data_IF_334565458955
#
_entry.id   IF_334565458955
#
_cell.length_a   1.000
_cell.length_b   1.000
_cell.length_c   1.000
_cell.angle_alpha   90.00
_cell.angle_beta   90.00
_cell.angle_gamma   90.00
#
_symmetry.space_group_name_H-M   'P 1'
#
loop_
_entity.id
_entity.type
_entity.pdbx_description
1 polymer ?
#
# COMPACT_ATOMS: atom_id res chain seq x y z
N UNK A 1 25.09 2.52 8.41
CA UNK A 1 23.00 2.87 8.56
C UNK A 1 23.32 4.36 7.87
N UNK A 2 23.97 5.34 7.88
CA UNK A 2 24.42 6.61 7.75
C UNK A 2 23.90 6.64 5.65
N UNK A 3 23.99 5.95 5.00
CA UNK A 3 24.17 6.08 3.90
C UNK A 3 22.66 5.49 2.80
N UNK A 4 21.79 5.24 3.85
CA UNK A 4 20.72 5.03 3.39
C UNK A 4 19.68 6.02 3.03
N UNK A 5 20.12 6.93 4.33
CA UNK A 5 19.32 7.97 4.67
C UNK A 5 19.66 8.93 3.90
N UNK A 6 21.14 8.97 3.56
CA UNK A 6 21.77 10.59 2.52
C UNK A 6 21.19 10.33 1.21
N UNK A 7 20.56 8.98 0.70
CA UNK A 7 19.73 8.47 -0.42
C UNK A 7 18.36 9.52 -0.66
N UNK A 8 18.02 8.97 0.43
CA UNK A 8 16.19 9.78 0.81
C UNK A 8 16.20 11.04 1.07
N UNK A 9 17.78 11.59 1.15
CA UNK A 9 18.07 13.25 1.24
C UNK A 9 18.16 13.72 -0.03
N UNK A 10 18.14 13.36 -1.05
CA UNK A 10 18.45 13.98 -2.22
C UNK A 10 16.92 15.08 -2.62
N UNK A 11 17.23 16.42 -2.70
CA UNK A 11 16.42 17.63 -2.87
C UNK A 11 15.14 17.59 -3.34
N UNK A 12 15.45 16.20 -4.85
CA UNK A 12 14.21 16.13 -5.65
C UNK A 12 13.25 15.25 -4.55
N UNK A 13 13.29 14.63 -3.78
CA UNK A 13 11.92 13.89 -2.91
C UNK A 13 11.56 14.51 -1.56
N UNK A 14 12.50 15.73 -1.46
CA UNK A 14 11.83 16.30 -0.21
C UNK A 14 10.81 17.39 -1.25
N UNK A 15 11.09 17.73 -2.56
CA UNK A 15 10.66 18.51 -3.73
C UNK A 15 9.20 17.89 -4.04
N UNK A 16 9.12 16.40 -4.07
CA UNK A 16 8.50 15.47 -4.42
C UNK A 16 7.43 15.48 -2.88
N UNK A 17 7.44 15.21 -1.85
CA UNK A 17 6.51 14.97 -1.09
C UNK A 17 5.98 16.84 -0.31
N UNK A 18 7.20 17.82 -0.92
CA UNK A 18 6.33 19.00 0.07
C UNK A 18 4.92 19.24 -1.17
N UNK A 19 5.44 18.99 -2.86
CA UNK A 19 4.28 18.82 -3.87
C UNK A 19 3.02 17.92 -2.95
N UNK A 20 3.47 16.82 -2.82
CA UNK A 20 2.28 15.90 -2.57
C UNK A 20 1.75 16.31 -1.47
N UNK A 21 2.00 16.71 -0.03
CA UNK A 21 1.68 17.69 1.01
C UNK A 21 0.50 19.03 0.08
N UNK A 22 1.63 20.01 -0.46
CA UNK A 22 0.60 20.90 -1.20
C UNK A 22 -0.49 20.22 -1.89
N UNK A 23 -0.72 19.25 -2.57
CA UNK A 23 -1.51 19.15 -3.60
C UNK A 23 -2.49 18.37 -2.23
N UNK A 24 -2.29 17.50 -1.22
CA UNK A 24 -3.30 17.15 -0.20
C UNK A 24 -3.94 18.29 1.12
N UNK A 25 -3.48 19.19 1.16
CA UNK A 25 -3.48 20.35 2.21
C UNK A 25 -3.94 21.42 1.55
N UNK A 26 -4.24 21.29 0.52
CA UNK A 26 -5.22 22.22 -0.44
C UNK A 26 -7.02 21.87 -0.87
N UNK A 27 -7.39 22.11 0.49
CA UNK A 27 -8.72 22.43 0.90
C UNK A 27 -9.88 22.86 -0.33
N UNK A 28 -10.25 22.48 -1.42
CA UNK A 28 -11.39 22.57 -1.78
C UNK A 28 -11.70 23.80 -2.58
N UNK A 29 -10.24 24.06 -3.73
CA UNK A 29 -10.34 24.45 -5.19
C UNK A 29 -9.63 23.78 -6.14
N UNK A 30 -9.98 22.83 -6.66
CA UNK A 30 -9.26 22.47 -7.95
C UNK A 30 -9.28 23.26 -9.07
N UNK A 31 -8.38 23.95 -9.02
CA UNK A 31 -8.38 24.73 -10.31
C UNK A 31 -7.42 24.14 -11.59
N UNK A 32 -8.39 24.03 -11.98
CA UNK A 32 -8.05 22.86 -13.39
C UNK A 32 -6.66 23.99 -14.52
N UNK A 33 -7.00 25.08 -14.21
CA UNK A 33 -5.31 25.56 -14.70
C UNK A 33 -3.95 25.61 -13.70
N UNK A 34 -4.11 24.94 -12.92
CA UNK A 34 -3.05 25.09 -11.70
C UNK A 34 -1.85 23.96 -12.43
N UNK A 35 -2.39 22.79 -12.43
CA UNK A 35 -0.82 21.86 -13.07
C UNK A 35 -0.52 22.20 -14.36
N UNK A 36 -0.01 23.05 -14.55
CA UNK A 36 0.81 23.02 -15.81
C UNK A 36 2.07 22.12 -16.17
N UNK A 37 2.73 21.66 -14.83
CA UNK A 37 3.39 20.75 -14.99
C UNK A 37 2.74 18.80 -14.44
N UNK A 38 2.78 18.13 -15.82
CA UNK A 38 2.67 16.96 -16.26
C UNK A 38 3.29 16.06 -14.78
N UNK A 39 2.16 15.39 -13.93
CA UNK A 39 3.05 14.73 -12.61
C UNK A 39 2.68 12.92 -13.62
N UNK A 40 4.49 12.36 -13.71
CA UNK A 40 4.25 11.48 -13.45
C UNK A 40 3.59 10.48 -13.02
N UNK A 41 2.75 9.56 -13.34
CA UNK A 41 2.06 8.54 -12.73
C UNK A 41 2.35 7.09 -12.66
N UNK A 42 2.76 6.68 -14.20
CA UNK A 42 3.41 5.47 -14.17
C UNK A 42 4.09 5.06 -15.62
N UNK A 43 5.65 4.45 -15.46
CA UNK A 43 5.81 4.51 -16.83
C UNK A 43 6.17 2.79 -16.30
N UNK A 44 6.50 2.09 -18.03
CA UNK A 44 7.07 0.45 -18.42
C UNK A 44 7.14 0.00 -19.58
N UNK A 45 7.87 -0.70 -19.59
CA UNK A 45 7.42 -1.13 -20.78
C UNK A 45 6.68 -2.71 -20.90
N UNK A 46 6.26 -2.41 -21.95
CA UNK A 46 4.70 -3.10 -22.46
C UNK A 46 5.03 -3.75 -24.10
N UNK A 47 3.79 -4.26 -24.32
CA UNK A 47 3.55 -4.94 -25.75
C UNK A 47 2.77 -4.39 -26.52
N UNK A 48 2.76 -3.60 -27.39
CA UNK A 48 1.40 -2.79 -28.15
C UNK A 48 1.32 -4.10 -29.29
N UNK A 49 -0.05 -4.33 -29.03
CA UNK A 49 -0.57 -4.97 -30.41
C UNK A 49 -0.93 -3.37 -31.46
N UNK A 50 -0.60 -4.18 -32.74
CA UNK A 50 -1.51 -3.36 -33.62
C UNK A 50 -1.96 -3.65 -34.41
N UNK A 51 -3.11 -2.48 -34.90
CA UNK A 51 -4.44 -3.03 -35.47
C UNK A 51 -4.37 -3.74 -36.82
N UNK A 52 -3.64 -3.61 -37.11
CA UNK A 52 -3.26 -3.83 -38.78
C UNK A 52 -2.63 -5.57 -38.53
N UNK A 53 -3.22 -6.33 -39.92
CA UNK A 53 -2.22 -7.76 -40.04
C UNK A 53 -1.39 -7.46 -40.69
N UNK A 54 0.10 -8.26 -40.80
CA UNK A 54 0.94 -8.26 -41.85
C UNK A 54 0.31 -9.07 -43.27
N UNK A 55 1.70 -8.77 -44.42
CA UNK A 55 1.04 -9.35 -45.25
C UNK A 55 0.78 -11.23 -45.30
N UNK A 56 1.45 -11.42 -44.24
CA UNK A 56 0.80 -13.07 -44.50
C UNK A 56 -0.41 -13.71 -42.80
N UNK A 57 -1.01 -11.86 -43.09
CA UNK A 57 -2.30 -12.62 -41.78
C UNK A 57 -1.96 -12.18 -40.60
N UNK A 58 -0.73 -12.52 -39.91
CA UNK A 58 -0.41 -12.47 -38.91
C UNK A 58 -0.20 -10.95 -37.67
N UNK A 59 -0.28 -11.03 -36.50
CA UNK A 59 -0.77 -9.80 -35.94
C UNK A 59 0.62 -9.32 -35.33
N UNK A 60 0.76 -7.91 -35.45
CA UNK A 60 1.98 -7.42 -35.29
C UNK A 60 2.08 -7.11 -33.83
N UNK A 61 3.30 -7.73 -32.99
CA UNK A 61 3.14 -6.72 -31.31
C UNK A 61 4.57 -6.43 -31.45
N UNK A 62 4.51 -5.13 -31.10
CA UNK A 62 5.82 -4.17 -30.45
C UNK A 62 5.86 -4.08 -29.00
N UNK A 63 7.20 -4.20 -28.80
CA UNK A 63 7.43 -3.81 -27.08
C UNK A 63 7.81 -2.16 -27.26
N UNK A 64 7.08 -1.28 -26.48
CA UNK A 64 6.93 -0.03 -26.30
C UNK A 64 7.31 0.37 -25.17
N UNK A 65 7.61 1.73 -24.79
CA UNK A 65 7.93 2.23 -23.76
C UNK A 65 6.70 2.88 -23.37
N UNK A 66 5.61 3.10 -22.71
CA UNK A 66 4.20 3.36 -21.84
C UNK A 66 4.51 4.37 -20.93
N UNK A 67 4.07 5.37 -20.85
CA UNK A 67 3.91 6.58 -19.86
C UNK A 67 2.81 7.27 -19.66
N UNK A 68 2.11 7.12 -18.27
CA UNK A 68 1.08 7.37 -18.25
C UNK A 68 1.29 8.95 -16.90
N UNK A 69 0.70 9.74 -17.60
CA UNK A 69 0.81 11.29 -16.32
C UNK A 69 -1.19 11.60 -16.21
N UNK A 70 -0.84 12.62 -15.28
CA UNK A 70 -2.01 12.77 -15.25
C UNK A 70 -2.98 14.03 -16.40
N UNK A 71 -2.46 14.20 -17.60
CA UNK A 71 -3.28 14.54 -18.58
C UNK A 71 -3.22 13.76 -19.96
N UNK A 72 -1.97 13.31 -19.92
CA UNK A 72 -2.09 12.39 -21.47
C UNK A 72 -1.27 10.49 -20.51
N UNK A 73 -1.82 9.65 -21.30
CA UNK A 73 -1.14 8.41 -21.32
C UNK A 73 -0.22 8.17 -23.02
N UNK A 74 1.05 7.74 -22.49
CA UNK A 74 1.57 7.72 -24.32
C UNK A 74 2.47 6.66 -24.56
N UNK A 75 2.62 6.01 -25.59
CA UNK A 75 3.80 5.34 -25.71
C UNK A 75 5.10 5.80 -26.73
N UNK A 76 5.95 5.53 -26.49
CA UNK A 76 7.44 5.78 -27.33
C UNK A 76 7.86 4.49 -27.82
N UNK A 77 9.07 4.64 -28.91
CA UNK A 77 9.91 3.60 -29.40
C UNK A 77 10.48 3.34 -28.18
N UNK A 78 11.25 3.79 -27.57
CA UNK A 78 12.69 3.43 -26.40
C UNK A 78 11.89 4.47 -25.60
N UNK A 79 13.12 5.14 -23.81
CA UNK A 79 12.62 5.68 -23.17
C UNK A 79 13.40 6.63 -23.35
N UNK A 80 13.17 7.93 -23.26
CA UNK A 80 13.12 9.18 -23.93
C UNK A 80 13.31 10.03 -25.36
N UNK A 81 12.70 8.63 -26.20
CA UNK A 81 12.37 9.14 -27.51
C UNK A 81 11.01 9.94 -27.59
N UNK A 82 11.12 10.60 -29.24
CA UNK A 82 9.40 11.18 -28.66
C UNK A 82 8.33 10.08 -28.74
N UNK A 83 6.91 11.02 -28.24
CA UNK A 83 5.71 10.20 -28.35
C UNK A 83 5.32 9.66 -30.04
N UNK A 84 5.46 8.13 -30.15
CA UNK A 84 4.65 7.72 -30.92
C UNK A 84 2.77 8.19 -31.31
N UNK A 85 2.52 7.85 -30.03
CA UNK A 85 1.04 8.74 -29.97
C UNK A 85 0.89 9.26 -28.65
N UNK A 86 -0.13 10.08 -28.70
CA UNK A 86 -0.54 10.66 -27.04
C UNK A 86 -2.24 10.61 -27.29
N UNK A 87 -2.08 9.90 -26.36
CA UNK A 87 -3.90 9.64 -25.48
C UNK A 87 -4.23 10.84 -24.66
N UNK A 88 -4.82 11.92 -24.67
CA UNK A 88 -5.27 12.58 -23.46
C UNK A 88 -5.97 11.76 -22.53
N UNK A 89 -6.35 12.03 -21.54
CA UNK A 89 -7.16 11.45 -20.45
C UNK A 89 -8.27 11.58 -20.74
N UNK A 90 -8.62 12.92 -21.07
CA UNK A 90 -10.21 12.48 -21.65
C UNK A 90 -10.76 12.34 -22.73
N UNK A 91 -9.72 11.59 -23.71
CA UNK A 91 -10.11 10.21 -24.69
C UNK A 91 -10.18 8.61 -24.01
N UNK A 92 -9.84 8.98 -22.95
CA UNK A 92 -10.04 7.16 -22.22
C UNK A 92 -11.12 7.10 -21.98
N UNK A 93 -12.45 6.32 -22.65
CA UNK A 93 -13.44 6.03 -22.73
C UNK A 93 -13.86 4.82 -21.46
N UNK A 94 -12.82 4.21 -21.45
CA UNK A 94 -12.66 2.54 -21.11
C UNK A 94 -11.36 1.93 -21.05
N UNK A 95 -10.91 1.28 -19.88
CA UNK A 95 -9.94 0.51 -19.80
C UNK A 95 -10.34 -1.43 -19.47
N UNK A 96 -9.89 -2.24 -20.48
CA UNK A 96 -10.95 -3.31 -19.91
C UNK A 96 -9.81 -4.58 -20.18
N UNK A 97 -10.17 -5.41 -19.45
CA UNK A 97 -9.61 -6.58 -19.23
C UNK A 97 -9.90 -7.54 -20.66
N UNK A 98 -8.93 -7.92 -21.39
CA UNK A 98 -9.29 -8.94 -22.91
C UNK A 98 -8.59 -10.56 -22.55
N UNK A 99 -7.59 -10.45 -21.43
CA UNK A 99 -6.68 -12.12 -21.07
C UNK A 99 -6.18 -12.33 -20.16
N UNK A 100 -5.54 -12.76 -19.79
CA UNK A 100 -4.26 -13.00 -18.88
C UNK A 100 -3.37 -11.82 -18.42
N UNK A 101 -2.88 -11.63 -19.04
CA UNK A 101 -2.12 -10.31 -19.33
C UNK A 101 -2.26 -9.56 -20.04
N UNK A 102 -3.12 -9.48 -20.78
CA UNK A 102 -4.12 -8.02 -21.95
C UNK A 102 -5.04 -7.25 -21.05
N UNK A 103 -4.89 -6.17 -21.91
CA UNK A 103 -6.04 -5.45 -21.81
C UNK A 103 -6.22 -4.21 -23.20
N UNK A 104 -7.42 -3.86 -22.89
CA UNK A 104 -7.75 -3.01 -23.74
C UNK A 104 -8.00 -1.79 -23.38
N UNK A 105 -7.69 -0.33 -24.35
CA UNK A 105 -7.95 1.31 -23.37
C UNK A 105 -8.64 1.77 -24.88
N UNK A 106 -9.59 1.76 -24.80
CA UNK A 106 -10.90 2.41 -24.95
C UNK A 106 -10.64 3.81 -25.79
N UNK A 107 -10.31 3.96 -27.01
CA UNK A 107 -10.53 5.55 -27.42
C UNK A 107 -11.88 6.06 -28.09
N UNK A 108 -12.18 6.70 -28.68
CA UNK A 108 -13.48 7.59 -29.19
C UNK A 108 -13.66 6.52 -30.81
N UNK A 109 -11.90 7.23 -31.18
CA UNK A 109 -11.56 6.25 -32.52
C UNK A 109 -11.24 5.02 -32.98
N UNK A 110 -11.22 4.59 -31.70
CA UNK A 110 -10.12 3.11 -31.93
C UNK A 110 -10.13 2.26 -30.38
N UNK A 111 -9.76 0.85 -30.49
CA UNK A 111 -9.04 0.50 -29.07
C UNK A 111 -7.99 0.19 -29.20
N UNK A 112 -6.80 0.56 -28.20
CA UNK A 112 -5.37 0.50 -28.11
C UNK A 112 -4.72 -1.39 -27.38
N UNK A 113 -5.23 -1.74 -27.70
CA UNK A 113 -4.72 -3.08 -27.34
C UNK A 113 -3.09 -3.58 -26.76
N UNK A 114 -3.01 -3.62 -25.25
CA UNK A 114 -1.78 -3.88 -24.98
C UNK A 114 -1.67 -5.21 -23.82
N UNK A 115 -0.56 -5.66 -23.61
CA UNK A 115 0.27 -6.72 -22.96
C UNK A 115 1.19 -5.85 -22.20
N UNK A 116 1.09 -6.47 -20.57
CA UNK A 116 1.99 -6.01 -19.77
C UNK A 116 2.86 -7.63 -19.68
N UNK A 117 4.11 -7.64 -18.78
CA UNK A 117 5.03 -8.54 -18.70
C UNK A 117 4.06 -9.61 -18.04
N UNK A 118 3.21 -9.77 -16.97
CA UNK A 118 2.64 -9.95 -16.07
C UNK A 118 1.12 -9.95 -15.77
N UNK A 119 0.31 -10.59 -14.99
CA UNK A 119 -0.94 -10.17 -14.56
C UNK A 119 -0.77 -9.73 -13.49
N UNK A 120 -0.35 -9.09 -12.99
CA UNK A 120 -0.19 -7.85 -11.72
C UNK A 120 0.35 -6.74 -12.07
N UNK A 121 1.51 -6.96 -13.08
CA UNK A 121 1.66 -5.55 -13.87
C UNK A 121 -0.05 -5.21 -14.57
N UNK A 122 -0.25 -6.01 -15.26
CA UNK A 122 -1.32 -5.75 -16.17
C UNK A 122 -2.80 -5.31 -15.36
N UNK A 123 -3.00 -5.90 -14.09
CA UNK A 123 -4.09 -4.96 -13.53
C UNK A 123 -3.40 -4.15 -12.28
N UNK A 124 -2.38 -3.48 -12.26
CA UNK A 124 -1.63 -2.43 -11.89
C UNK A 124 -2.10 -1.51 -12.70
N UNK A 125 -1.86 -1.58 -14.48
CA UNK A 125 -1.93 -0.30 -15.08
C UNK A 125 -3.17 -0.41 -15.76
N UNK A 126 -4.44 -1.11 -15.37
CA UNK A 126 -5.65 -1.33 -15.16
C UNK A 126 -6.42 -0.25 -14.17
N UNK A 127 -6.01 -0.52 -12.93
CA UNK A 127 -6.25 -0.04 -11.72
C UNK A 127 -6.03 1.59 -12.09
N UNK A 128 -4.89 1.99 -12.38
CA UNK A 128 -4.46 3.58 -12.38
C UNK A 128 -5.36 4.12 -13.57
N UNK A 129 -5.31 3.29 -14.97
CA UNK A 129 -5.52 4.24 -15.85
C UNK A 129 -7.17 4.57 -15.59
N UNK A 130 -8.20 3.38 -15.38
CA UNK A 130 -9.45 3.77 -14.53
C UNK A 130 -9.89 4.92 -13.62
N UNK A 131 -8.35 4.74 -12.65
CA UNK A 131 -9.00 5.67 -11.64
C UNK A 131 -8.37 7.32 -12.33
N UNK A 132 -7.72 7.53 -13.21
CA UNK A 132 -7.42 8.89 -14.27
C UNK A 132 -8.64 9.43 -15.01
N UNK A 133 -9.16 8.08 -15.55
CA UNK A 133 -10.08 8.50 -16.65
C UNK A 133 -11.50 8.87 -16.00
N UNK A 134 -11.61 8.18 -14.37
CA UNK A 134 -13.26 8.43 -14.16
C UNK A 134 -13.08 9.65 -13.17
N UNK A 135 -12.63 10.79 -13.81
CA UNK A 135 -12.98 11.68 -13.04
C UNK A 135 -13.79 13.19 -13.28
N UNK A 136 -13.78 13.27 -14.52
CA UNK A 136 -14.25 14.57 -15.37
C UNK A 136 -14.08 14.37 -16.81
N UNK A 137 -15.55 14.25 -17.48
CA UNK A 137 -15.69 14.05 -19.23
C UNK A 137 -16.50 15.43 -19.64
N UNK A 138 -16.30 16.29 -20.49
CA UNK A 138 -17.07 17.28 -21.27
C UNK A 138 -17.53 17.78 -20.31
N UNK A 139 -17.23 18.66 -19.34
CA UNK A 139 -17.63 19.79 -18.39
C UNK A 139 -18.46 18.75 -17.85
N UNK A 140 -18.97 17.88 -17.27
CA UNK A 140 -19.69 16.50 -16.86
C UNK A 140 -19.16 15.47 -15.89
N UNK A 141 -19.39 15.45 -14.61
CA UNK A 141 -19.07 14.11 -13.69
C UNK A 141 -19.41 12.81 -14.73
N UNK A 142 -18.87 11.90 -14.83
CA UNK A 142 -19.61 10.36 -15.45
C UNK A 142 -20.69 9.87 -14.64
N UNK A 143 -20.29 9.71 -13.22
CA UNK A 143 -20.98 9.26 -12.42
C UNK A 143 -22.64 9.64 -12.21
N UNK A 144 -22.75 10.68 -12.47
CA UNK A 144 -24.20 11.79 -12.52
C UNK A 144 -24.70 12.50 -13.38
N UNK A 145 -23.54 12.92 -14.45
CA UNK A 145 -23.72 14.21 -15.59
C UNK A 145 -23.49 15.47 -15.33
N UNK A 146 -23.32 15.50 -13.59
CA UNK A 146 -23.90 17.26 -13.20
C UNK A 146 -22.69 17.69 -14.08
N UNK A 147 -22.66 19.28 -14.26
CA UNK A 147 -21.87 19.94 -14.59
C UNK A 147 -21.09 21.07 -13.55
N UNK A 148 -21.31 20.77 -12.77
CA UNK A 148 -20.53 21.38 -11.07
C UNK A 148 -20.31 21.24 -10.47
N UNK A 149 -19.30 21.48 -9.87
CA UNK A 149 -18.29 20.87 -8.58
C UNK A 149 -18.75 21.42 -7.22
N UNK A 150 -19.73 22.52 -7.31
CA UNK A 150 -20.81 22.79 -5.67
C UNK A 150 -21.65 21.46 -5.35
N UNK A 151 -22.08 20.59 -6.44
CA UNK A 151 -23.25 19.43 -6.20
C UNK A 151 -22.91 18.67 -5.12
N UNK A 152 -23.61 17.76 -4.16
CA UNK A 152 -23.76 17.03 -3.52
C UNK A 152 -23.00 15.63 -4.49
N UNK A 153 -21.94 15.09 -4.01
CA UNK A 153 -21.68 13.58 -4.89
C UNK A 153 -23.11 12.56 -4.54
N UNK A 154 -22.57 12.33 -5.80
CA UNK A 154 -23.75 11.35 -6.86
C UNK A 154 -23.64 10.30 -5.97
N UNK A 155 -22.38 9.64 -5.47
CA UNK A 155 -22.21 8.49 -4.92
C UNK A 155 -21.35 8.66 -3.88
N UNK A 156 -22.00 8.61 -2.59
CA UNK A 156 -20.99 8.61 -1.32
C UNK A 156 -19.61 7.96 -1.81
N UNK A 157 -18.62 8.60 -1.02
CA UNK A 157 -17.27 8.48 -1.05
C UNK A 157 -16.85 7.20 -0.52
N UNK A 158 -17.40 7.10 0.39
CA UNK A 158 -17.50 5.74 0.93
C UNK A 158 -18.27 4.63 -0.01
N UNK A 159 -18.03 4.16 -1.44
CA UNK A 159 -18.48 3.48 -2.19
C UNK A 159 -19.09 2.13 -1.14
N UNK A 160 -19.93 1.88 -1.30
CA UNK A 160 -20.63 0.63 -0.64
C UNK A 160 -20.26 -0.59 0.12
N UNK A 161 -19.30 -0.46 0.91
CA UNK A 161 -18.20 -1.35 1.61
C UNK A 161 -19.76 -2.05 2.14
N UNK A 162 -20.01 -2.93 1.93
CA UNK A 162 -20.83 -3.58 2.64
C UNK A 162 -20.87 -3.79 4.43
N UNK A 163 -21.46 -3.29 5.28
CA UNK A 163 -21.14 -2.93 6.88
C UNK A 163 -20.92 -4.29 7.16
N UNK A 164 -20.15 -5.98 6.56
CA UNK A 164 -20.34 -6.50 6.74
C UNK A 164 -18.54 -7.58 6.11
N UNK A 165 -17.69 -6.18 5.87
CA UNK A 165 -16.71 -6.61 5.28
C UNK A 165 -15.61 -7.59 6.36
N UNK A 166 -15.53 -8.40 6.60
CA UNK A 166 -15.40 -9.61 7.51
C UNK A 166 -13.64 -9.20 6.49
N UNK A 167 -12.89 -8.59 6.96
CA UNK A 167 -11.31 -8.48 7.05
C UNK A 167 -11.18 -9.52 7.78
N UNK A 168 -10.29 -10.63 7.12
CA UNK A 168 -9.58 -12.13 7.74
C UNK A 168 -8.54 -11.63 8.49
N UNK A 169 -8.99 -10.92 9.46
CA UNK A 169 -7.94 -10.17 10.63
C UNK A 169 -7.63 -11.57 11.32
N UNK A 170 -6.47 -11.77 11.35
CA UNK A 170 -5.61 -12.82 11.68
C UNK A 170 -5.17 -12.29 13.62
N UNK A 171 -6.21 -12.35 14.00
CA UNK A 171 -6.11 -12.58 15.31
C UNK A 171 -5.06 -12.59 16.57
N UNK A 172 -4.30 -13.52 15.97
CA UNK A 172 -2.89 -13.96 16.93
C UNK A 172 -2.35 -12.85 16.35
N UNK A 173 -1.60 -12.35 14.93
CA UNK A 173 -0.84 -11.74 14.35
C UNK A 173 -1.32 -10.17 14.94
N UNK A 174 -2.40 -9.91 15.06
CA UNK A 174 -3.00 -8.59 15.87
C UNK A 174 -2.50 -8.05 16.99
N UNK A 175 -2.94 -9.57 17.70
CA UNK A 175 -2.65 -8.97 19.08
C UNK A 175 -1.34 -9.18 19.24
N UNK A 176 -0.66 -9.89 18.67
CA UNK A 176 0.99 -9.72 18.50
C UNK A 176 1.37 -8.43 18.18
N UNK A 177 0.63 -7.87 17.76
CA UNK A 177 1.08 -6.32 16.78
C UNK A 177 0.67 -5.35 17.97
N UNK A 178 -0.24 -5.86 18.60
CA UNK A 178 -0.81 -4.67 19.89
C UNK A 178 -0.17 -4.79 21.07
N UNK A 179 0.16 -5.91 21.23
CA UNK A 179 1.04 -6.28 22.81
C UNK A 179 2.63 -5.66 22.25
N UNK A 180 3.34 -5.96 21.14
CA UNK A 180 4.34 -5.42 20.62
C UNK A 180 4.44 -3.92 21.17
N UNK A 181 3.39 -2.89 20.41
CA UNK A 181 3.01 -1.50 20.48
C UNK A 181 3.33 -1.04 22.10
N UNK A 182 2.41 -1.45 22.92
CA UNK A 182 1.86 -1.70 24.05
C UNK A 182 3.57 -1.64 25.03
N UNK A 183 4.14 -3.06 24.88
CA UNK A 183 5.14 -3.10 25.47
C UNK A 183 5.96 -2.35 24.99
N UNK A 184 6.39 -1.75 24.33
CA UNK A 184 7.40 -0.69 23.58
C UNK A 184 7.60 0.28 24.19
N UNK A 185 5.84 1.28 24.59
CA UNK A 185 5.74 2.06 24.95
C UNK A 185 5.42 2.22 26.56
N UNK A 186 5.71 0.91 27.39
CA UNK A 186 5.38 0.76 28.63
C UNK A 186 5.74 1.67 29.45
N UNK A 187 6.92 2.25 29.14
CA UNK A 187 7.20 3.30 30.24
C UNK A 187 6.51 4.50 30.40
N UNK A 188 5.97 4.92 29.18
CA UNK A 188 4.98 6.26 28.82
C UNK A 188 3.45 5.52 29.15
N UNK A 189 3.05 4.40 29.22
CA UNK A 189 1.83 4.16 29.46
C UNK A 189 1.24 4.75 31.16
N UNK A 190 3.13 3.67 32.04
CA UNK A 190 3.45 3.99 33.61
C UNK A 190 3.39 5.75 34.20
N UNK A 191 4.04 6.48 33.13
CA UNK A 191 4.36 7.55 33.49
C UNK A 191 2.67 8.58 33.10
N UNK A 192 2.42 7.94 32.58
CA UNK A 192 0.45 8.55 31.67
C UNK A 192 -0.32 8.40 33.37
N UNK A 193 -0.21 6.69 33.55
CA UNK A 193 -0.95 6.40 34.97
C UNK A 193 -0.66 7.43 36.32
N UNK A 194 0.72 7.92 36.40
CA UNK A 194 1.36 8.61 37.14
C UNK A 194 0.66 9.98 36.63
N UNK A 195 0.98 10.53 36.37
CA UNK A 195 -0.15 11.61 35.41
C UNK A 195 -1.55 11.78 36.08
N UNK A 196 -2.22 11.11 35.57
CA UNK A 196 -3.83 10.84 36.03
C UNK A 196 -4.13 10.70 37.42
N UNK A 197 -2.78 9.62 38.40
CA UNK A 197 -2.92 9.61 39.81
C UNK A 197 -2.64 10.81 40.74
N UNK A 198 -1.67 12.01 40.25
CA UNK A 198 -1.42 12.87 40.45
C UNK A 198 -2.38 14.13 40.33
N UNK A 199 -2.70 14.13 39.40
CA UNK A 199 -3.94 15.47 38.83
C UNK A 199 -5.47 15.03 39.12
N UNK A 200 -5.18 13.44 39.67
CA UNK A 200 -6.83 13.34 40.69
C UNK A 200 -7.04 13.26 42.20
N UNK A 201 -5.52 13.94 42.66
CA UNK A 201 -5.67 13.27 44.27
C UNK A 201 -5.44 14.27 44.86
N UNK A 202 -4.45 15.12 43.89
CA UNK A 202 -3.14 16.53 44.63
C UNK A 202 -3.50 17.79 43.61
N UNK A 203 -4.25 18.87 44.12
CA UNK A 203 -4.94 19.75 43.52
C UNK A 203 -3.45 21.21 43.64
N UNK A 204 -1.69 20.45 43.81
CA UNK A 204 -1.05 20.50 43.76
C UNK A 204 0.10 21.21 42.57
N UNK A 205 0.93 22.38 42.65
CA UNK A 205 1.38 22.91 41.23
C UNK A 205 1.88 22.03 40.44
N UNK A 206 1.70 21.63 38.75
CA UNK A 206 2.24 20.72 37.70
C UNK A 206 3.27 20.38 37.80
N UNK A 207 3.68 18.93 38.02
CA UNK A 207 5.11 18.47 37.94
C UNK A 207 4.95 18.57 36.47
N UNK A 208 6.28 19.84 35.98
CA UNK A 208 6.64 19.68 34.74
C UNK A 208 6.90 18.38 34.21
N UNK A 209 7.29 17.37 34.68
CA UNK A 209 7.80 15.95 34.21
C UNK A 209 6.86 14.93 33.56
N UNK A 210 5.14 15.50 33.40
CA UNK A 210 4.29 15.58 33.10
C UNK A 210 2.90 15.81 32.39
N UNK A 211 3.78 17.46 31.85
CA UNK A 211 2.70 18.31 31.22
C UNK A 211 2.74 17.99 29.84
N UNK A 212 3.76 17.02 29.08
CA UNK A 212 3.74 16.51 28.31
C UNK A 212 1.98 15.55 27.69
N UNK A 213 1.14 15.24 28.92
CA UNK A 213 0.20 14.79 28.58
C UNK A 213 -0.96 15.08 28.55
N UNK A 214 -1.96 15.62 27.52
CA UNK A 214 -3.70 16.25 27.03
C UNK A 214 -4.22 14.91 27.78
N UNK A 215 -5.10 15.22 29.02
CA UNK A 215 -5.69 14.39 29.58
C UNK A 215 -7.16 15.13 30.42
N UNK A 216 -8.51 14.48 29.19
CA UNK A 216 -9.41 15.01 29.47
C UNK A 216 -10.28 14.29 31.19
N UNK A 217 -10.61 13.35 31.11
CA UNK A 217 -10.66 12.72 32.25
C UNK A 217 -10.14 11.85 33.36
N UNK A 218 -8.90 12.45 34.12
CA UNK A 218 -8.28 12.00 34.33
C UNK A 218 -8.45 10.33 35.50
N UNK A 219 -9.94 10.23 36.22
CA UNK A 219 -10.13 9.05 36.85
C UNK A 219 -10.56 8.09 36.05
N UNK A 220 -11.12 8.30 34.70
CA UNK A 220 -11.04 7.34 33.87
C UNK A 220 -9.79 6.97 33.10
N UNK A 221 -9.00 7.86 32.43
CA UNK A 221 -7.94 7.67 32.09
C UNK A 221 -6.88 6.79 32.49
N UNK A 222 -6.89 7.16 34.03
CA UNK A 222 -6.59 6.25 34.93
C UNK A 222 -6.98 4.78 35.02
N UNK A 223 -8.34 4.37 35.09
CA UNK A 223 -8.37 2.84 35.14
C UNK A 223 -8.26 2.16 34.24
N UNK A 224 -8.38 3.05 32.93
CA UNK A 224 -8.34 2.40 31.37
C UNK A 224 -6.51 2.22 30.92
N UNK A 225 -5.61 3.25 31.64
CA UNK A 225 -4.68 2.36 31.69
C UNK A 225 -3.81 0.92 32.58
N UNK A 226 -4.51 1.20 33.99
CA UNK A 226 -4.86 0.44 34.46
C UNK A 226 -4.98 -0.84 34.33
N UNK A 227 -6.00 -1.45 33.56
CA UNK A 227 -6.41 -2.52 32.73
C UNK A 227 -5.76 -2.72 31.63
N UNK A 228 -5.39 -1.92 30.68
CA UNK A 228 -4.40 -1.84 29.84
C UNK A 228 -3.08 -2.56 29.98
N UNK A 229 -2.36 -1.78 31.11
CA UNK A 229 -0.95 -2.06 31.58
C UNK A 229 -0.97 -3.74 32.32
N UNK A 230 -2.17 -3.78 33.38
CA UNK A 230 -2.25 -5.26 33.54
C UNK A 230 -2.27 -6.33 32.60
N UNK A 231 -3.25 -5.98 31.33
CA UNK A 231 -3.57 -7.22 30.05
C UNK A 231 -1.92 -7.44 29.48
N UNK A 232 -1.29 -6.41 29.31
CA UNK A 232 0.17 -6.30 28.70
C UNK A 232 1.30 -6.89 29.48
N UNK A 233 1.21 -7.03 30.85
CA UNK A 233 1.96 -7.97 32.00
C UNK A 233 1.48 -9.29 31.66
N UNK A 234 0.46 -9.41 31.75
CA UNK A 234 0.11 -11.25 31.83
C UNK A 234 0.31 -11.56 29.94
N UNK A 235 0.14 -11.18 29.28
CA UNK A 235 0.86 -11.98 27.97
C UNK A 235 2.36 -11.60 27.99
N UNK A 236 2.82 -10.84 29.03
CA UNK A 236 3.96 -10.97 28.82
C UNK A 236 4.78 -11.99 29.28
N UNK A 237 3.70 -12.24 30.59
CA UNK A 237 3.98 -13.46 31.43
C UNK A 237 3.88 -14.75 30.28
N UNK A 238 2.70 -14.97 29.85
CA UNK A 238 2.32 -15.95 29.17
C UNK A 238 3.79 -16.10 28.13
N UNK A 239 4.02 -15.10 27.07
CA UNK A 239 5.14 -15.16 26.52
C UNK A 239 6.30 -15.71 26.95
N UNK A 240 6.82 -15.54 27.89
CA UNK A 240 7.81 -15.75 28.29
C UNK A 240 7.55 -17.11 29.44
N UNK A 241 6.52 -17.68 29.42
CA UNK A 241 6.15 -19.32 29.94
C UNK A 241 6.23 -19.94 28.70
N UNK A 242 5.82 -19.70 27.66
CA UNK A 242 5.78 -20.37 26.12
C UNK A 242 7.20 -20.14 25.70
N UNK A 243 8.31 -18.78 25.50
CA UNK A 243 9.51 -19.17 25.60
C UNK A 243 10.19 -20.24 26.40
N UNK A 244 10.17 -20.29 27.59
CA UNK A 244 10.70 -21.00 28.21
C UNK A 244 10.68 -22.60 28.02
N UNK A 245 9.13 -22.30 28.05
CA UNK A 245 8.44 -24.13 27.87
C UNK A 245 9.08 -24.88 26.46
N UNK A 246 9.70 -23.66 25.09
CA UNK A 246 10.08 -24.24 24.11
C UNK A 246 11.33 -24.78 23.99
N UNK A 247 11.81 -23.80 25.23
CA UNK A 247 13.42 -24.02 25.19
C UNK A 247 13.53 -25.78 25.71
N UNK A 248 12.99 -25.57 26.55
CA UNK A 248 13.09 -26.99 27.53
C UNK A 248 12.57 -28.42 26.59
N UNK A 249 11.68 -27.69 25.88
CA UNK A 249 11.08 -29.23 25.17
C UNK A 249 12.02 -29.29 23.39
N UNK A 250 12.92 -28.13 23.21
CA UNK A 250 13.45 -28.07 22.05
C UNK A 250 14.63 -29.07 22.20
N UNK A 251 14.33 -30.40 21.39
CA UNK A 251 15.35 -31.37 20.87
C UNK A 251 16.31 -30.89 19.95
N UNK A 252 17.40 -30.77 20.32
CA UNK A 252 18.52 -30.01 19.08
C UNK A 252 18.77 -30.97 18.83
N UNK A 253 18.41 -31.12 17.57
CA UNK A 253 18.73 -32.41 16.21
C UNK A 253 17.27 -33.13 15.53
N UNK A 254 16.40 -32.46 16.46
CA UNK A 254 15.13 -33.08 15.64
C UNK A 254 15.03 -32.43 14.64
N UNK A 255 13.63 -33.01 13.71
CA UNK A 255 13.23 -32.97 12.62
C UNK A 255 12.61 -31.23 12.40
N UNK A 256 12.21 -30.57 13.68
CA UNK A 256 11.81 -29.34 14.01
C UNK A 256 13.10 -28.46 14.10
N UNK A 257 13.70 -28.86 14.91
CA UNK A 257 15.15 -27.81 14.75
C UNK A 257 16.53 -28.78 14.74
N UNK A 258 16.86 -29.36 13.36
CA UNK A 258 18.27 -29.84 12.90
C UNK A 258 19.39 -29.27 13.43
N UNK A 259 20.14 -29.93 13.94
CA UNK A 259 21.56 -29.74 13.89
C UNK A 259 22.47 -29.70 12.70
N UNK A 260 22.85 -28.46 12.14
CA UNK A 260 23.99 -28.14 10.75
C UNK A 260 23.22 -27.23 10.01
N UNK A 261 24.07 -26.60 9.26
CA UNK A 261 23.99 -25.87 8.07
C UNK A 261 22.33 -26.10 7.16
N UNK A 262 21.75 -25.10 6.41
CA UNK A 262 20.40 -25.92 5.83
C UNK A 262 20.76 -27.01 4.53
N UNK A 263 22.26 -26.67 4.03
CA UNK A 263 23.01 -27.21 2.92
C UNK A 263 22.56 -28.50 4.02
N UNK A 264 23.13 -29.04 4.24
CA UNK A 264 23.19 -30.53 5.45
C UNK A 264 21.84 -31.15 5.31
N UNK A 265 20.76 -30.20 5.12
CA UNK A 265 19.50 -31.06 5.76
C UNK A 265 19.11 -31.37 3.98
N UNK A 266 19.28 -30.52 3.11
CA UNK A 266 19.08 -30.94 1.52
C UNK A 266 19.55 -32.23 1.15
N UNK A 267 20.46 -32.31 1.64
CA UNK A 267 21.30 -33.54 1.57
C UNK A 267 21.02 -35.06 2.21
N UNK A 268 20.53 -35.06 2.96
CA UNK A 268 19.81 -36.11 4.12
C UNK A 268 18.61 -36.41 2.93
N UNK A 269 17.93 -35.26 3.21
CA UNK A 269 16.41 -35.80 2.36
C UNK A 269 16.90 -36.72 1.16
N UNK A 270 17.55 -35.99 -0.10
CA UNK A 270 18.11 -36.44 -1.24
C UNK A 270 18.40 -37.84 -1.06
N UNK A 271 19.61 -38.31 0.13
CA UNK A 271 19.72 -39.85 0.25
C UNK A 271 18.76 -40.51 0.24
N UNK A 272 17.47 -39.99 1.31
CA UNK A 272 16.42 -40.48 1.63
C UNK A 272 15.20 -40.87 0.78
N UNK A 273 15.54 -40.20 -0.43
CA UNK A 273 14.77 -40.65 -1.64
C UNK A 273 15.46 -41.49 -2.34
N UNK A 274 16.50 -41.20 -2.57
CA UNK A 274 17.38 -41.93 -3.48
C UNK A 274 17.56 -43.51 -2.79
N UNK A 275 16.80 -43.59 -1.48
CA UNK A 275 17.42 -45.04 -1.40
C UNK A 275 16.37 -45.94 -1.38
N UNK A 276 15.08 -45.17 -1.70
CA UNK A 276 13.70 -45.78 -2.08
C UNK A 276 13.42 -46.36 -3.57
N UNK A 277 14.50 -46.03 -4.34
CA UNK A 277 14.63 -46.28 -5.71
C UNK A 277 15.83 -46.84 -6.26
N UNK A 278 16.51 -47.73 -5.15
CA UNK A 278 17.25 -48.67 -5.45
C UNK A 278 16.74 -50.21 -5.03
N UNK A 279 16.75 -51.23 -6.06
CA UNK A 279 16.29 -52.59 -6.13
C UNK A 279 16.69 -53.57 -4.77
#
# INVERSE_FOLDING_TARGET
MAAFYDYFNEQKYGDAVKNFLDLISSSGRWNQKSIETPIMLKEGFMIKRAQGRNRFGMKNFKKRWFRLTNHEFTYHKTKGEGALCRIPIENILAVERTGGRMFQVIQPERALYIQANNCVEARDWIDILTKVSQSYLNGHWLCCKMSADTEPGCTPCTGGLPANIQLDVDGDREAERIYCLFSTYMNKLVNMQEACGSRSVYDGPEQEEYSCFLIDDPRETYKTLRVIISSVQTLEQQHTKYKRDMFRKTKIGSQDHPIGDKSFQCYIHQQSESSTYSI
#
